data_IF_147787166870
#
_entry.id   IF_147787166870
#
_cell.length_a   1.000
_cell.length_b   1.000
_cell.length_c   1.000
_cell.angle_alpha   90.00
_cell.angle_beta   90.00
_cell.angle_gamma   90.00
#
_symmetry.space_group_name_H-M   'P 1'
#
loop_
_entity.id
_entity.type
_entity.pdbx_description
1 polymer ?
#
# COMPACT_ATOMS: atom_id res chain seq x y z
N UNK A 1 -10.64 6.09 7.89
CA UNK A 1 -11.22 4.78 8.62
C UNK A 1 -11.32 4.87 9.82
N UNK A 2 -12.71 3.89 10.71
CA UNK A 2 -11.86 3.84 11.88
C UNK A 2 -11.32 2.98 12.46
N UNK A 3 -11.21 3.25 13.88
CA UNK A 3 -10.29 2.28 14.16
C UNK A 3 -10.46 0.84 13.96
N UNK A 4 -11.34 0.60 14.44
CA UNK A 4 -11.62 -0.89 14.82
C UNK A 4 -11.45 -1.93 13.59
N UNK A 5 -11.72 -1.32 12.52
CA UNK A 5 -11.56 -1.43 10.77
C UNK A 5 -9.53 -1.95 10.23
N UNK A 6 -8.93 -1.19 10.98
CA UNK A 6 -7.62 -1.20 10.85
C UNK A 6 -6.93 -1.81 10.49
N UNK A 7 -7.01 -3.48 11.81
CA UNK A 7 -6.22 -4.61 12.05
C UNK A 7 -6.77 -5.43 10.35
N UNK A 8 -8.30 -5.39 10.87
CA UNK A 8 -8.79 -6.50 9.46
C UNK A 8 -8.67 -5.82 8.18
N UNK A 9 -8.09 -4.81 7.81
CA UNK A 9 -8.05 -4.16 6.38
C UNK A 9 -6.65 -4.39 6.06
N UNK A 10 -5.37 -4.32 7.09
CA UNK A 10 -4.13 -4.11 7.59
C UNK A 10 -3.56 -5.66 7.12
N UNK A 11 -4.66 -6.85 7.59
CA UNK A 11 -4.51 -8.16 7.51
C UNK A 11 -5.01 -8.58 5.52
N UNK A 12 -5.90 -8.00 5.28
CA UNK A 12 -6.29 -8.10 4.04
C UNK A 12 -5.29 -7.48 3.15
N UNK A 13 -4.89 -6.64 3.15
CA UNK A 13 -3.54 -5.58 2.33
C UNK A 13 -2.48 -6.56 2.42
N UNK A 14 -2.17 -6.98 3.67
CA UNK A 14 -0.66 -7.63 3.66
C UNK A 14 -0.68 -9.68 3.25
N UNK A 15 -1.86 -9.65 2.73
CA UNK A 15 -2.06 -11.01 2.46
C UNK A 15 -2.02 -11.30 0.50
N UNK A 16 -1.34 -9.97 -0.20
CA UNK A 16 -0.61 -9.71 -1.11
C UNK A 16 1.03 -9.93 -1.36
N UNK A 17 1.56 -10.72 -1.79
CA UNK A 17 2.78 -10.60 -2.26
C UNK A 17 3.51 -9.62 -2.91
N UNK A 18 2.71 -9.18 -4.08
CA UNK A 18 3.18 -7.69 -4.51
C UNK A 18 3.09 -6.36 -3.73
N UNK A 19 2.62 -5.95 -2.10
CA UNK A 19 2.84 -5.52 -0.87
C UNK A 19 3.85 -5.55 -0.52
N UNK A 20 4.82 -4.30 -0.17
CA UNK A 20 5.99 -4.61 0.44
C UNK A 20 5.90 -3.73 1.35
N UNK A 21 5.05 -2.55 1.86
CA UNK A 21 5.47 -1.79 3.16
C UNK A 21 3.55 -1.63 3.10
N UNK A 22 3.34 -1.30 4.30
CA UNK A 22 1.97 -1.40 4.62
C UNK A 22 2.40 -0.50 6.25
N UNK A 23 1.34 0.71 6.11
CA UNK A 23 1.76 1.91 7.42
C UNK A 23 0.32 2.50 7.63
N UNK A 24 0.16 2.61 9.16
CA UNK A 24 -0.76 3.27 9.38
C UNK A 24 -0.09 4.64 10.13
N UNK A 25 -1.16 5.92 9.11
CA UNK A 25 -0.49 6.94 9.36
C UNK A 25 -1.99 8.03 9.96
N UNK A 26 -1.41 9.25 10.37
CA UNK A 26 -2.48 10.26 11.29
C UNK A 26 -3.42 10.23 10.19
N UNK A 27 -4.53 11.26 10.03
CA UNK A 27 -5.57 11.58 9.13
C UNK A 27 -6.41 10.68 8.41
N UNK A 28 -7.28 11.18 7.43
CA UNK A 28 -8.19 11.11 6.81
C UNK A 28 -7.96 9.54 6.22
N UNK A 29 -6.67 9.56 5.50
CA UNK A 29 -6.08 8.36 4.47
C UNK A 29 -5.09 7.82 5.45
N UNK A 30 -5.69 7.05 6.46
CA UNK A 30 -4.62 6.46 7.63
C UNK A 30 -4.25 5.21 7.20
N UNK A 31 -4.28 4.73 6.25
CA UNK A 31 -3.60 3.18 5.41
C UNK A 31 -2.99 3.39 4.57
N UNK A 32 -1.72 3.26 4.52
CA UNK A 32 -0.86 3.39 3.46
C UNK A 32 0.13 2.48 2.88
N UNK A 33 0.37 2.24 1.44
CA UNK A 33 1.00 0.57 1.52
C UNK A 33 1.44 0.85 -0.19
N UNK A 34 2.58 0.44 -0.42
CA UNK A 34 3.33 0.22 -1.46
C UNK A 34 2.76 -0.83 -1.95
N UNK A 35 2.33 -1.19 -2.95
CA UNK A 35 2.54 -2.04 -4.21
C UNK A 35 3.36 -2.50 -5.64
N UNK A 36 3.75 -2.90 -6.01
CA UNK A 36 4.28 -3.40 -7.51
C UNK A 36 4.23 -5.25 -7.93
N UNK A 37 3.45 -4.81 -9.23
CA UNK A 37 3.55 -6.14 -9.72
C UNK A 37 4.18 -6.02 -11.33
N UNK A 38 4.37 -7.26 -12.04
CA UNK A 38 5.09 -6.99 -12.67
C UNK A 38 4.18 -6.59 -14.16
N UNK A 39 2.77 -6.45 -14.12
CA UNK A 39 2.22 -5.70 -14.89
C UNK A 39 1.19 -4.85 -14.76
N UNK A 40 0.61 -4.25 -15.69
CA UNK A 40 -0.62 -3.05 -14.91
C UNK A 40 -1.61 -4.03 -14.78
N UNK A 41 -1.96 -4.86 -15.64
CA UNK A 41 -3.15 -5.64 -15.51
C UNK A 41 -3.09 -6.50 -13.97
N UNK A 42 -2.05 -6.77 -14.18
CA UNK A 42 -1.69 -7.96 -12.09
C UNK A 42 -2.06 -6.43 -11.48
N UNK A 43 -1.20 -5.50 -11.49
CA UNK A 43 -1.48 -4.55 -10.46
C UNK A 43 -3.11 -4.04 -10.26
N UNK A 44 -4.13 -3.85 -11.23
CA UNK A 44 -5.22 -3.19 -11.26
C UNK A 44 -6.13 -4.26 -10.67
N UNK A 45 -5.90 -5.62 -11.18
CA UNK A 45 -6.39 -6.71 -10.47
C UNK A 45 -6.43 -6.76 -8.82
N UNK A 46 -5.15 -6.67 -8.18
CA UNK A 46 -4.64 -6.24 -6.90
C UNK A 46 -5.53 -5.40 -6.29
N UNK A 47 -5.27 -4.03 -6.85
CA UNK A 47 -6.01 -2.88 -6.08
C UNK A 47 -7.63 -2.93 -6.26
N UNK A 48 -8.17 -3.50 -7.39
CA UNK A 48 -9.85 -3.98 -7.24
C UNK A 48 -9.93 -5.45 -6.18
N UNK A 49 -9.48 -6.20 -5.96
CA UNK A 49 -9.29 -7.08 -5.17
C UNK A 49 -9.57 -6.38 -3.93
N UNK A 50 -8.60 -5.64 -3.51
CA UNK A 50 -8.48 -4.63 -2.53
C UNK A 50 -9.66 -4.10 -1.82
N UNK A 51 -10.23 -3.28 -2.98
CA UNK A 51 -11.17 -2.18 -3.03
C UNK A 51 -12.86 -3.05 -2.31
N UNK A 52 -12.55 -4.38 -3.07
CA UNK A 52 -14.03 -5.31 -3.37
C UNK A 52 -14.15 -5.69 -1.85
N UNK A 53 -12.39 -6.40 -1.33
CA UNK A 53 -12.88 -6.84 -0.08
C UNK A 53 -12.90 -6.24 1.49
N UNK A 54 -12.04 -4.89 1.06
CA UNK A 54 -12.08 -3.95 2.05
C UNK A 54 -13.55 -3.09 2.57
N UNK A 55 -13.87 -2.77 1.33
CA UNK A 55 -15.01 -1.89 0.77
C UNK A 55 -14.40 -0.41 0.91
N UNK A 56 -13.16 -0.16 0.89
CA UNK A 56 -12.74 1.03 1.46
C UNK A 56 -12.20 1.90 0.00
N UNK A 57 -12.22 3.22 -0.09
CA UNK A 57 -11.81 4.06 -1.57
C UNK A 57 -10.09 3.65 -1.46
N UNK A 58 -9.56 4.14 -2.30
CA UNK A 58 -8.07 3.75 -2.41
C UNK A 58 -7.84 4.76 -3.52
N UNK A 59 -6.75 5.94 -3.02
CA UNK A 59 -6.09 6.46 -4.12
C UNK A 59 -5.02 5.95 -4.90
N UNK A 60 -4.71 6.17 -6.00
CA UNK A 60 -3.67 5.46 -6.67
C UNK A 60 -2.58 6.84 -7.10
N UNK A 61 -1.11 6.23 -6.35
CA UNK A 61 -0.09 7.71 -6.49
C UNK A 61 1.08 6.85 -7.11
N UNK A 62 1.08 7.21 -8.48
CA UNK A 62 1.96 6.47 -9.26
C UNK A 62 3.23 6.73 -9.46
N UNK A 63 3.92 6.64 -9.03
CA UNK A 63 5.89 6.98 -9.10
C UNK A 63 6.04 7.48 -10.68
N UNK A 64 6.02 8.56 -11.11
CA UNK A 64 6.07 9.49 -12.62
C UNK A 64 7.56 9.81 -12.85
N UNK A 65 8.61 10.38 -11.36
CA UNK A 65 9.83 10.40 -12.20
C UNK A 65 10.54 10.22 -10.92
N UNK A 66 11.64 9.49 -10.28
CA UNK A 66 11.96 8.97 -9.02
C UNK A 66 13.37 9.64 -9.17
N UNK A 67 13.74 10.64 -7.93
CA UNK A 67 14.58 11.62 -7.77
C UNK A 67 15.32 10.38 -6.49
N UNK A 68 16.39 10.12 -6.65
CA UNK A 68 17.20 8.54 -5.27
C UNK A 68 17.80 9.54 -4.93
N UNK A 69 18.05 10.22 -3.53
CA UNK A 69 19.06 10.67 -2.72
C UNK A 69 19.53 9.49 -2.15
N UNK A 70 21.53 8.98 -2.40
CA UNK A 70 21.73 7.99 -1.59
C UNK A 70 21.76 8.01 -0.06
N UNK A 71 21.37 7.07 0.46
CA UNK A 71 22.06 6.97 1.68
C UNK A 71 22.75 6.18 2.09
N UNK A 72 23.41 6.71 3.09
CA UNK A 72 24.85 6.07 3.29
C UNK A 72 24.63 5.43 5.24
N UNK A 73 24.40 4.05 5.43
CA UNK A 73 24.34 4.06 6.67
C UNK A 73 25.73 3.09 7.55
N UNK A 74 26.37 4.27 8.23
CA UNK A 74 27.49 3.53 9.03
C UNK A 74 27.01 2.01 9.74
N UNK A 75 27.13 1.15 9.46
CA UNK A 75 26.74 0.01 10.02
C UNK A 75 28.21 -0.51 11.39
N UNK A 76 28.17 -0.71 12.29
CA UNK A 76 29.64 -1.08 13.48
C UNK A 76 29.65 -2.19 12.91
#
# INVERSE_FOLDING_TARGET
>A
MPDERIEEVARIINNFNEVSHNYLRPGEYNIWFTVSAQTRQRLERILNEIKQQTGCSLIELPTLRLFKIGVKFYVK
#
